data_IF_989974140850
#
_entry.id   IF_989974140850
#
_cell.length_a   1.000
_cell.length_b   1.000
_cell.length_c   1.000
_cell.angle_alpha   90.00
_cell.angle_beta   90.00
_cell.angle_gamma   90.00
#
_symmetry.space_group_name_H-M   'P 1'
#
loop_
_entity.id
_entity.type
_entity.pdbx_description
1 polymer ?
#
# COMPACT_ATOMS: atom_id res chain seq x y z
N UNK A 1 9.44 15.00 41.13
CA UNK A 1 9.02 15.67 40.24
C UNK A 1 7.58 16.25 40.95
N UNK A 2 7.01 17.62 39.99
CA UNK A 2 6.27 18.09 40.70
C UNK A 2 4.78 18.07 40.06
N UNK A 3 3.69 17.56 40.15
CA UNK A 3 2.48 17.37 39.44
C UNK A 3 2.46 18.47 38.42
N UNK A 4 2.53 19.44 38.63
CA UNK A 4 2.69 20.59 37.39
C UNK A 4 3.46 20.78 36.86
N UNK A 5 4.83 20.55 36.72
CA UNK A 5 5.83 19.83 35.60
C UNK A 5 5.74 18.45 34.73
N UNK A 6 5.01 17.82 35.43
CA UNK A 6 4.13 16.61 34.82
C UNK A 6 3.28 16.83 33.93
N UNK A 7 2.25 18.14 34.29
CA UNK A 7 1.29 18.45 33.00
C UNK A 7 1.43 19.33 32.09
N UNK A 8 3.28 20.19 32.25
CA UNK A 8 3.19 21.11 31.07
C UNK A 8 4.53 20.47 30.25
N UNK A 9 5.53 19.39 31.20
CA UNK A 9 6.66 18.62 30.63
C UNK A 9 6.53 17.43 30.27
N UNK A 10 5.52 16.94 30.69
CA UNK A 10 5.98 15.53 30.07
C UNK A 10 5.67 15.34 28.84
N UNK A 11 7.03 14.18 28.93
CA UNK A 11 6.87 13.86 26.93
C UNK A 11 5.36 13.17 26.62
N UNK A 12 4.65 13.70 25.86
CA UNK A 12 3.58 12.41 24.91
C UNK A 12 4.46 11.39 24.63
N UNK A 13 3.76 10.00 24.64
CA UNK A 13 4.45 9.13 24.57
C UNK A 13 4.51 9.10 22.66
N UNK A 14 5.30 8.99 22.19
CA UNK A 14 5.16 8.58 20.73
C UNK A 14 4.56 7.64 20.21
N UNK A 15 3.54 8.29 19.24
CA UNK A 15 2.50 7.64 18.78
C UNK A 15 3.27 6.00 18.23
N UNK A 16 2.57 5.09 18.05
CA UNK A 16 2.91 3.73 17.89
C UNK A 16 2.82 3.79 16.64
N UNK A 17 4.11 3.34 15.52
CA UNK A 17 3.73 3.74 14.13
C UNK A 17 3.54 1.99 13.94
N UNK A 18 2.75 1.30 13.92
CA UNK A 18 2.30 0.05 14.05
C UNK A 18 1.06 -0.16 12.55
N UNK A 19 0.94 -1.26 12.01
CA UNK A 19 -0.33 -1.43 10.99
C UNK A 19 -1.84 -0.70 11.41
N UNK A 20 -1.82 -0.18 12.62
CA UNK A 20 -3.12 0.64 13.22
C UNK A 20 -3.00 1.60 12.86
N UNK A 21 -2.03 2.71 13.26
CA UNK A 21 -1.58 3.50 12.48
C UNK A 21 -1.99 3.78 10.99
N UNK A 22 -0.63 2.92 9.93
CA UNK A 22 -1.02 3.05 8.20
C UNK A 22 -2.44 2.78 8.22
N UNK A 23 -3.33 1.95 9.11
CA UNK A 23 -4.56 2.00 8.19
C UNK A 23 -5.18 3.21 8.46
N UNK A 24 -4.86 3.83 9.71
CA UNK A 24 -5.54 5.21 9.79
C UNK A 24 -5.07 6.20 9.17
N UNK A 25 -3.90 6.13 8.65
CA UNK A 25 -3.40 7.20 7.95
C UNK A 25 -3.45 7.35 6.30
N UNK A 26 -3.76 5.76 5.99
CA UNK A 26 -4.11 5.47 3.86
C UNK A 26 -5.30 6.10 3.84
N UNK A 27 -5.42 6.72 2.09
CA UNK A 27 -6.86 6.91 1.14
C UNK A 27 -7.52 5.61 1.66
N UNK A 28 -7.60 4.48 1.29
CA UNK A 28 -7.92 3.28 1.00
C UNK A 28 -8.94 2.97 2.55
N UNK A 29 -8.68 3.56 3.51
CA UNK A 29 -9.42 3.40 4.76
C UNK A 29 -10.04 4.87 4.96
N UNK A 30 -10.18 5.90 4.29
CA UNK A 30 -10.36 7.40 4.78
C UNK A 30 -11.78 7.24 4.09
N UNK A 31 -12.34 8.41 4.47
CA UNK A 31 -13.40 9.25 3.86
C UNK A 31 -13.55 10.34 3.45
N UNK A 32 -14.19 11.22 2.81
CA UNK A 32 -14.23 12.76 2.93
C UNK A 32 -12.85 13.44 2.61
N UNK A 33 -12.94 14.48 3.22
CA UNK A 33 -11.96 15.55 3.11
C UNK A 33 -10.48 14.44 2.88
N UNK A 34 -10.39 13.93 4.14
CA UNK A 34 -8.85 12.92 4.89
C UNK A 34 -8.66 12.03 3.43
N UNK A 35 -9.87 11.54 2.85
CA UNK A 35 -9.53 10.56 1.53
C UNK A 35 -9.15 11.59 0.63
N UNK A 36 -9.65 12.15 0.20
CA UNK A 36 -9.65 13.54 -0.91
C UNK A 36 -7.86 14.15 -0.50
N UNK A 37 -7.09 14.45 0.67
CA UNK A 37 -6.05 14.78 0.96
C UNK A 37 -4.98 13.45 0.79
N UNK A 38 -4.92 12.70 1.11
CA UNK A 38 -4.54 11.31 1.37
C UNK A 38 -4.26 10.66 -0.20
N UNK A 39 -5.21 10.90 -0.67
CA UNK A 39 -5.34 9.75 -2.14
C UNK A 39 -4.10 11.50 -2.70
N UNK A 40 -4.60 12.31 -2.94
CA UNK A 40 -3.54 13.49 -3.65
C UNK A 40 -2.13 12.98 -3.07
N UNK A 41 -1.53 12.83 -1.93
CA UNK A 41 -0.16 12.58 -1.87
C UNK A 41 -0.12 10.59 -2.50
N UNK A 42 -0.84 9.57 -2.78
CA UNK A 42 -0.70 8.82 -3.84
C UNK A 42 -0.66 8.99 -4.95
N UNK A 43 -1.40 10.08 -5.47
CA UNK A 43 -1.00 10.69 -6.87
C UNK A 43 0.42 11.40 -6.98
N UNK A 44 0.56 12.53 -6.27
CA UNK A 44 1.70 13.07 -6.63
C UNK A 44 3.07 11.69 -6.68
N UNK A 45 2.98 10.84 -5.57
CA UNK A 45 3.98 9.74 -5.63
C UNK A 45 4.22 8.99 -6.95
N UNK A 46 3.01 8.38 -7.56
CA UNK A 46 2.72 7.99 -8.50
C UNK A 46 3.32 8.48 -9.73
N UNK A 47 2.99 10.13 -9.82
CA UNK A 47 3.34 10.56 -10.94
C UNK A 47 4.96 11.30 -11.37
N UNK A 48 5.54 10.55 -10.10
CA UNK A 48 7.35 10.61 -10.05
C UNK A 48 7.68 8.94 -10.95
N UNK A 49 6.40 8.19 -11.74
CA UNK A 49 6.84 6.66 -12.15
C UNK A 49 6.16 6.78 -13.16
N UNK A 50 6.88 6.72 -14.18
CA UNK A 50 6.61 6.43 -16.21
C UNK A 50 5.72 4.83 -15.61
N UNK A 51 4.78 4.73 -16.32
CA UNK A 51 4.36 2.99 -16.51
C UNK A 51 5.74 2.43 -17.31
N UNK A 52 5.79 2.77 -18.14
CA UNK A 52 6.68 2.48 -18.91
C UNK A 52 7.80 1.97 -18.17
N UNK A 53 8.56 3.01 -17.05
CA UNK A 53 9.80 2.67 -16.90
C UNK A 53 9.47 1.37 -15.90
N UNK A 54 8.08 0.90 -14.94
CA UNK A 54 7.98 0.25 -14.53
C UNK A 54 8.07 -0.96 -15.44
N UNK A 55 7.21 -1.18 -16.67
CA UNK A 55 7.14 -2.56 -17.32
C UNK A 55 8.86 -2.47 -17.67
N UNK A 56 9.69 -2.01 -17.98
CA UNK A 56 10.98 -2.33 -18.89
C UNK A 56 11.58 -2.50 -17.52
N UNK A 57 12.04 -2.16 -16.31
CA UNK A 57 12.23 -2.94 -15.50
C UNK A 57 11.67 -4.37 -14.80
N UNK A 58 10.42 -4.48 -14.83
CA UNK A 58 9.87 -5.47 -14.24
C UNK A 58 9.87 -7.16 -15.55
N UNK A 59 10.16 -6.75 -16.94
CA UNK A 59 10.95 -7.32 -17.99
C UNK A 59 11.94 -7.50 -17.75
N UNK A 60 12.88 -7.21 -17.58
CA UNK A 60 14.41 -6.93 -17.44
C UNK A 60 14.50 -7.65 -16.24
N UNK A 61 13.59 -8.08 -14.93
CA UNK A 61 14.32 -8.94 -13.93
C UNK A 61 12.66 -9.39 -13.46
N UNK A 62 12.48 -10.52 -14.00
CA UNK A 62 10.89 -11.24 -14.01
C UNK A 62 10.75 -11.65 -12.18
N UNK A 63 11.84 -12.03 -11.56
CA UNK A 63 11.75 -13.04 -10.36
C UNK A 63 12.02 -12.07 -9.40
N UNK A 64 12.09 -10.82 -9.36
CA UNK A 64 12.90 -9.47 -8.47
C UNK A 64 10.98 -9.24 -7.75
N UNK A 65 10.09 -9.82 -8.75
CA UNK A 65 8.03 -9.50 -8.05
C UNK A 65 8.21 -7.84 -7.62
N UNK A 66 6.65 -7.45 -8.25
CA UNK A 66 6.33 -6.27 -8.14
C UNK A 66 6.93 -5.47 -6.84
N UNK A 67 6.94 -5.81 -6.02
CA UNK A 67 7.26 -4.84 -4.49
C UNK A 67 8.39 -4.22 -4.81
N UNK A 68 9.49 -5.02 -4.78
CA UNK A 68 10.67 -4.87 -5.42
C UNK A 68 11.01 -3.90 -6.58
N UNK A 69 10.89 -4.43 -7.45
CA UNK A 69 10.41 -3.12 -8.58
C UNK A 69 9.94 -1.93 -8.50
N UNK A 70 9.02 -1.74 -8.10
CA UNK A 70 8.18 -0.24 -7.74
C UNK A 70 9.25 0.41 -6.39
N UNK A 71 9.72 0.01 -5.33
CA UNK A 71 10.71 0.07 -4.72
C UNK A 71 11.95 0.59 -5.25
N UNK A 72 12.82 0.04 -6.44
CA UNK A 72 13.88 0.16 -7.33
C UNK A 72 13.35 1.67 -8.05
N UNK A 73 12.30 1.70 -8.77
CA UNK A 73 11.87 2.97 -9.21
C UNK A 73 11.60 4.18 -8.54
N UNK A 74 10.99 3.86 -7.80
CA UNK A 74 10.74 5.09 -6.49
C UNK A 74 12.14 5.40 -6.11
N UNK A 75 13.19 4.29 -5.95
CA UNK A 75 14.59 4.95 -4.82
C UNK A 75 14.27 5.01 -3.44
N UNK A 76 13.35 3.65 -3.47
CA UNK A 76 13.05 3.44 -1.94
C UNK A 76 13.83 1.71 -1.97
N UNK A 77 14.87 2.00 -0.29
CA UNK A 77 15.78 1.15 0.13
C UNK A 77 14.48 0.64 0.97
N UNK A 78 14.34 -0.43 0.50
CA UNK A 78 13.46 -1.47 1.64
C UNK A 78 13.12 -2.79 1.78
N UNK A 79 12.80 -3.34 2.57
CA UNK A 79 13.08 -5.08 2.47
C UNK A 79 11.30 -5.44 2.04
N UNK A 80 11.69 -5.76 0.85
CA UNK A 80 10.35 -6.68 0.22
C UNK A 80 9.76 -7.52 1.78
N UNK A 81 10.65 -8.12 2.33
CA UNK A 81 9.67 -8.98 3.29
C UNK A 81 8.82 -8.26 4.66
N UNK A 82 9.26 -7.25 4.54
CA UNK A 82 8.83 -6.52 5.44
C UNK A 82 7.36 -5.60 4.94
N UNK A 83 7.17 -5.62 3.65
CA UNK A 83 6.45 -5.30 3.34
C UNK A 83 5.36 -6.43 3.13
N UNK A 84 5.66 -7.51 2.54
CA UNK A 84 4.83 -8.73 2.82
C UNK A 84 4.28 -9.31 4.03
N UNK A 85 4.69 -8.94 5.25
CA UNK A 85 4.21 -8.90 7.09
C UNK A 85 3.19 -8.06 6.50
N UNK A 86 3.65 -6.37 6.15
CA UNK A 86 2.55 -5.48 6.49
C UNK A 86 1.01 -5.80 5.75
N UNK A 87 1.52 -6.33 4.46
CA UNK A 87 0.53 -6.86 3.73
C UNK A 87 -0.68 -7.46 4.21
N UNK A 88 -0.14 -8.85 4.59
CA UNK A 88 -0.95 -10.15 5.52
C UNK A 88 -1.70 -8.92 6.65
N UNK A 89 -0.91 -7.99 7.44
CA UNK A 89 -2.29 -7.37 8.47
C UNK A 89 -2.74 -6.51 7.81
N UNK A 90 -2.41 -5.63 6.84
CA UNK A 90 -3.38 -4.86 6.02
C UNK A 90 -4.45 -4.54 6.36
N UNK A 91 -5.12 -5.30 5.85
CA UNK A 91 -7.25 -5.27 5.87
C UNK A 91 -7.29 -5.51 7.15
N UNK A 92 -8.61 -4.74 7.79
CA UNK A 92 -9.42 -4.76 9.02
C UNK A 92 -9.32 -5.77 9.55
N UNK A 93 -9.93 -6.75 8.95
CA UNK A 93 -10.55 -8.09 9.21
C UNK A 93 -9.54 -8.92 9.01
N UNK A 94 -8.08 -8.71 8.81
CA UNK A 94 -6.91 -10.18 9.06
C UNK A 94 -6.76 -9.30 10.78
N UNK A 95 -6.20 -10.33 11.60
CA UNK A 95 -5.49 -10.05 12.88
C UNK A 95 -4.18 -9.53 12.90
N UNK A 96 -3.57 -8.66 13.48
CA UNK A 96 -2.52 -7.53 13.62
C UNK A 96 -1.52 -8.84 14.33
N UNK A 97 -0.20 -8.91 14.34
CA UNK A 97 0.91 -8.98 14.62
C UNK A 97 1.83 -8.20 15.02
N UNK A 98 2.85 -8.56 16.18
CA UNK A 98 4.19 -7.99 16.82
C UNK A 98 4.42 -7.94 15.45
N UNK A 99 4.94 -8.84 14.75
CA UNK A 99 5.82 -8.74 13.29
C UNK A 99 6.07 -7.75 12.42
N UNK A 100 3.92 -7.94 12.35
CA UNK A 100 3.88 -7.12 11.36
C UNK A 100 3.96 -5.29 11.31
N UNK A 101 3.89 -5.06 12.77
CA UNK A 101 3.69 -3.51 13.84
C UNK A 101 5.32 -3.26 13.62
N UNK A 102 6.34 -4.36 14.04
CA UNK A 102 7.88 -4.14 13.84
C UNK A 102 8.39 -3.54 12.26
N UNK A 103 7.45 -4.63 11.43
CA UNK A 103 8.12 -4.19 10.30
C UNK A 103 7.11 -2.94 9.13
N UNK A 104 6.14 -2.60 9.86
CA UNK A 104 5.46 -1.14 9.58
C UNK A 104 6.46 -0.16 10.38
N UNK A 105 7.19 -0.08 11.40
CA UNK A 105 8.11 0.65 12.04
C UNK A 105 9.22 0.89 11.00
N UNK A 106 9.82 -0.23 10.74
CA UNK A 106 11.11 -0.54 9.58
C UNK A 106 10.61 0.68 8.33
N UNK A 107 9.68 -0.11 7.79
CA UNK A 107 9.01 0.75 6.50
C UNK A 107 9.00 2.10 6.76
N UNK A 108 8.17 2.59 7.62
CA UNK A 108 8.32 4.24 8.17
C UNK A 108 9.48 4.68 8.13
N UNK A 109 10.61 4.04 9.08
CA UNK A 109 12.39 4.86 9.36
C UNK A 109 13.00 4.57 8.09
N UNK A 110 12.49 3.68 7.46
CA UNK A 110 13.15 3.65 5.79
C UNK A 110 12.68 4.86 4.98
N UNK A 111 11.56 5.15 5.03
CA UNK A 111 10.79 6.33 3.57
C UNK A 111 10.58 7.45 4.47
N UNK A 112 10.72 7.87 5.53
CA UNK A 112 10.65 9.21 6.00
C UNK A 112 10.47 9.23 7.25
N UNK A 113 9.51 10.05 7.63
CA UNK A 113 8.69 10.46 9.15
C UNK A 113 7.48 9.71 9.11
N UNK A 114 7.19 9.42 10.31
CA UNK A 114 5.74 9.03 11.02
C UNK A 114 4.46 10.03 10.31
N UNK A 115 4.40 10.72 9.02
CA UNK A 115 3.20 11.26 8.13
C UNK A 115 2.65 10.73 7.11
N UNK A 116 1.62 11.16 6.74
CA UNK A 116 0.53 10.88 5.46
C UNK A 116 0.96 10.61 4.40
N UNK A 117 2.43 10.86 4.02
CA UNK A 117 3.15 11.06 2.76
C UNK A 117 3.87 9.63 3.03
N UNK A 118 4.18 9.33 3.91
CA UNK A 118 4.97 8.14 4.06
C UNK A 118 4.06 6.94 4.02
N UNK A 119 3.20 7.09 5.13
CA UNK A 119 2.13 6.38 5.07
C UNK A 119 1.46 6.00 3.73
N UNK A 120 1.59 7.01 2.46
CA UNK A 120 1.26 6.88 1.08
C UNK A 120 2.27 5.81 0.25
N UNK A 121 3.22 6.17 0.69
CA UNK A 121 4.48 5.30 -0.13
C UNK A 121 4.42 3.59 0.81
N UNK A 122 4.14 3.66 1.89
CA UNK A 122 4.07 2.28 2.07
C UNK A 122 2.51 1.51 2.11
N UNK A 123 1.53 2.40 1.44
CA UNK A 123 0.40 1.61 1.12
C UNK A 123 0.77 1.68 -0.61
N UNK A 124 1.49 2.52 -1.05
CA UNK A 124 2.11 1.82 -2.66
C UNK A 124 2.65 0.56 -2.65
N UNK A 125 3.23 0.41 -1.65
CA UNK A 125 4.38 -0.82 -1.54
C UNK A 125 3.55 -2.56 -1.71
N UNK A 126 2.69 -1.45 -0.20
CA UNK A 126 1.82 -3.05 -0.02
C UNK A 126 0.59 -3.53 -0.94
N UNK A 127 0.03 -2.34 -1.91
CA UNK A 127 -1.08 -2.58 -3.05
C UNK A 127 0.45 -2.98 -4.00
N UNK A 128 1.57 -2.68 -4.20
CA UNK A 128 2.34 -3.51 -5.28
C UNK A 128 2.34 -5.38 -4.82
N UNK A 129 2.21 -5.62 -3.83
CA UNK A 129 2.44 -6.96 -2.98
C UNK A 129 0.92 -7.68 -3.88
N UNK A 130 -0.15 -6.86 -4.11
CA UNK A 130 -1.31 -7.82 -4.53
C UNK A 130 -1.29 -7.46 -6.32
N UNK A 131 -0.45 -7.10 -6.89
CA UNK A 131 0.18 -7.12 -8.52
C UNK A 131 0.63 -8.73 -8.90
N UNK A 132 1.30 -8.99 -7.33
CA UNK A 132 1.41 -10.85 -7.65
C UNK A 132 0.41 -11.55 -7.81
N UNK A 133 -0.86 -11.06 -7.65
CA UNK A 133 -2.35 -11.87 -7.88
C UNK A 133 -2.99 -11.61 -8.59
N UNK A 134 -2.31 -10.31 -9.67
CA UNK A 134 -2.73 -9.94 -11.03
C UNK A 134 -2.00 -10.69 -12.06
N UNK A 135 -0.87 -10.84 -11.48
CA UNK A 135 -0.25 -11.36 -12.35
C UNK A 135 -0.21 -13.18 -12.55
N UNK A 136 -0.50 -13.71 -11.55
CA UNK A 136 -1.22 -15.18 -10.79
C UNK A 136 -2.26 -15.29 -11.86
N UNK A 137 -3.86 -14.35 -11.90
CA UNK A 137 -4.83 -14.60 -12.16
C UNK A 137 -5.14 -14.14 -13.33
N UNK A 138 -3.70 -14.11 -14.25
CA UNK A 138 -4.09 -13.21 -16.06
C UNK A 138 -4.76 -14.26 -16.92
N UNK A 139 -5.55 -14.59 -17.15
CA UNK A 139 -6.42 -13.41 -17.48
C UNK A 139 -7.76 -13.32 -16.36
N UNK A 140 -7.68 -11.99 -15.36
CA UNK A 140 -8.57 -12.11 -14.34
C UNK A 140 -8.34 -10.58 -13.52
N UNK A 141 -9.15 -10.42 -12.65
CA UNK A 141 -9.11 -9.91 -11.75
C UNK A 141 -7.73 -10.22 -10.68
N UNK A 142 -7.36 -9.29 -9.90
CA UNK A 142 -6.79 -9.52 -8.56
C UNK A 142 -6.73 -9.83 -7.85
N UNK A 143 -8.12 -9.53 -7.53
CA UNK A 143 -9.09 -9.90 -6.43
C UNK A 143 -10.37 -10.28 -7.04
N UNK A 144 -11.16 -11.28 -6.80
CA UNK A 144 -12.49 -11.03 -7.71
C UNK A 144 -13.28 -10.65 -6.79
N UNK A 145 -13.10 -10.37 -5.46
CA UNK A 145 -14.13 -9.70 -4.53
C UNK A 145 -13.63 -8.92 -3.64
N UNK A 146 -14.35 -7.79 -2.70
CA UNK A 146 -14.10 -7.19 -1.77
C UNK A 146 -14.87 -7.40 -0.37
N UNK A 147 -14.84 -6.49 1.02
CA UNK A 147 -15.54 -6.37 1.77
C UNK A 147 -15.93 -5.11 2.07
N UNK A 148 -17.36 -4.61 2.27
CA UNK A 148 -17.92 -2.85 2.26
C UNK A 148 -18.48 -3.33 4.17
N UNK A 149 -18.65 -2.31 4.27
CA UNK A 149 -19.18 -2.26 5.99
C UNK A 149 -20.04 -0.78 5.03
N UNK A 150 -21.34 -1.36 5.30
CA UNK A 150 -22.64 -0.55 4.60
C UNK A 150 -23.87 -0.86 5.71
N UNK A 151 -24.96 0.25 6.46
CA UNK A 151 -25.54 0.20 7.24
C UNK A 151 -24.88 -0.45 8.56
N UNK A 152 -23.92 -1.07 8.91
CA UNK A 152 -23.46 -1.88 10.47
C UNK A 152 -23.22 -3.12 10.07
N UNK A 153 -23.36 -3.40 8.61
CA UNK A 153 -23.11 -4.75 8.40
C UNK A 153 -22.11 -4.92 7.00
N UNK A 154 -21.27 -6.34 7.10
CA UNK A 154 -20.24 -6.51 6.15
C UNK A 154 -20.58 -6.60 4.60
N UNK A 155 -20.93 -6.52 4.06
CA UNK A 155 -21.35 -6.53 2.36
C UNK A 155 -19.66 -7.22 1.55
N UNK A 156 -19.92 -8.59 0.90
CA UNK A 156 -19.29 -8.77 -0.20
C UNK A 156 -20.05 -8.24 -1.36
N UNK A 157 -18.49 -7.45 -2.13
CA UNK A 157 -18.72 -7.20 -3.31
C UNK A 157 -17.99 -7.55 -4.85
N UNK A 158 -18.43 -8.02 -5.82
CA UNK A 158 -17.76 -8.34 -6.95
C UNK A 158 -16.81 -7.54 -7.51
N UNK A 159 -15.53 -7.67 -7.79
CA UNK A 159 -14.81 -6.68 -8.51
C UNK A 159 -14.86 -7.16 -9.92
N UNK A 160 -15.26 -8.44 -10.60
CA UNK A 160 -14.78 -8.77 -11.54
C UNK A 160 -15.14 -7.95 -12.55
N UNK A 161 -15.96 -6.93 -12.69
CA UNK A 161 -16.50 -6.00 -13.71
C UNK A 161 -15.67 -4.77 -13.23
N UNK A 162 -15.43 -4.41 -12.26
CA UNK A 162 -14.30 -2.99 -11.69
C UNK A 162 -12.95 -3.35 -10.51
N UNK A 163 -11.72 -4.39 -11.88
CA UNK A 163 -10.81 -5.34 -11.22
C UNK A 163 -9.80 -3.63 -10.03
N UNK A 164 -10.38 -2.23 -10.38
CA UNK A 164 -9.41 -1.42 -10.18
C UNK A 164 -10.38 -0.49 -9.27
N UNK A 165 -11.69 -1.17 -9.31
CA UNK A 165 -12.95 0.11 -8.29
C UNK A 165 -13.08 0.80 -9.40
N UNK A 166 -14.02 1.76 -8.80
CA UNK A 166 -14.70 2.75 -9.79
C UNK A 166 -14.95 4.24 -8.97
N UNK A 167 -15.16 5.36 -9.88
CA UNK A 167 -15.59 6.46 -9.06
C UNK A 167 -15.05 7.05 -7.99
N UNK A 168 -14.86 7.89 -6.97
CA UNK A 168 -14.13 8.61 -6.11
C UNK A 168 -13.10 7.30 -5.56
N UNK A 169 -13.66 5.83 -5.55
CA UNK A 169 -12.96 5.04 -4.99
C UNK A 169 -11.62 4.51 -6.12
N UNK A 170 -11.75 4.60 -7.06
CA UNK A 170 -10.62 4.10 -8.15
C UNK A 170 -9.61 3.89 -8.12
N UNK A 171 -8.96 3.24 -8.06
CA UNK A 171 -7.29 2.79 -8.32
C UNK A 171 -6.70 4.03 -9.01
N UNK A 172 -5.41 5.10 -8.44
CA UNK A 172 -5.05 5.73 -8.88
C UNK A 172 -3.56 5.03 -9.46
N UNK A 173 -3.74 3.74 -9.04
CA UNK A 173 -1.93 3.02 -10.01
C UNK A 173 -2.84 1.82 -10.64
N UNK A 174 -3.25 1.47 -11.71
CA UNK A 174 -3.92 0.94 -12.34
C UNK A 174 -2.88 1.01 -13.53
N UNK A 175 -2.60 1.91 -14.09
CA UNK A 175 -1.84 1.88 -15.17
C UNK A 175 -0.53 1.33 -14.73
N UNK A 176 0.14 1.87 -13.03
CA UNK A 176 1.63 1.01 -12.91
C UNK A 176 1.35 -0.52 -12.29
N UNK A 177 -0.17 -0.95 -11.80
CA UNK A 177 0.17 -2.11 -11.77
C UNK A 177 -0.35 -2.92 -13.01
N UNK A 178 -0.80 -2.72 -14.03
CA UNK A 178 -0.93 -3.43 -15.60
C UNK A 178 0.52 -3.25 -15.75
N UNK A 179 1.02 -2.68 -15.81
CA UNK A 179 2.74 -2.15 -16.47
C UNK A 179 3.62 -3.05 -15.57
N UNK A 180 3.25 -2.82 -14.40
CA UNK A 180 4.50 -4.25 -13.67
C UNK A 180 4.14 -5.90 -14.11
N UNK A 181 2.66 -5.89 -14.43
CA UNK A 181 2.08 -7.32 -14.72
C UNK A 181 2.30 -7.36 -16.19
N UNK A 182 2.43 -6.67 -17.16
CA UNK A 182 2.28 -6.84 -18.34
C UNK A 182 4.41 -6.89 -18.87
N UNK A 183 5.16 -6.33 -18.08
CA UNK A 183 6.65 -6.52 -17.86
C UNK A 183 7.01 -7.90 -17.79
N UNK A 184 6.19 -8.01 -16.08
CA UNK A 184 6.89 -9.44 -15.26
C UNK A 184 6.22 -10.50 -16.40
N UNK A 185 5.39 -10.93 -17.51
CA UNK A 185 4.09 -11.96 -18.34
C UNK A 185 5.11 -11.94 -19.40
N UNK A 186 5.64 -10.75 -19.81
CA UNK A 186 6.31 -10.59 -21.19
C UNK A 186 8.01 -11.34 -21.66
N UNK A 187 8.48 -11.89 -20.13
CA UNK A 187 9.69 -12.24 -20.04
C UNK A 187 9.64 -13.63 -19.64
N UNK A 188 7.87 -14.31 -19.60
CA UNK A 188 8.02 -15.58 -19.13
C UNK A 188 7.17 -16.12 -20.71
N UNK A 189 7.27 -15.36 -22.00
CA UNK A 189 7.10 -15.88 -23.35
C UNK A 189 8.07 -15.14 -24.31
N UNK A 190 9.21 -16.19 -24.63
CA UNK A 190 10.09 -15.94 -25.69
C UNK A 190 9.43 -15.40 -27.02
#
# INVERSE_FOLDING_TARGET
MDSRELLTDAPVPPVAVDVGWLRAMVARFSSGEDHATRRKLVIEELANVEPRALREAAAARPHQGPVATLAEVLGFEVDPADVAKVAKAYQPHFSQSTEADEACQRLVEALGQPDERTAAKVGLLVQAAATESLIKNTPGPPVPSTRRWVDGAEVAVDLTDFPFGTGPHACPGEAHAEALAEGALSSTHP
#
